data_IF_186029822466
#
_entry.id   IF_186029822466
#
_cell.length_a   1.000
_cell.length_b   1.000
_cell.length_c   1.000
_cell.angle_alpha   90.00
_cell.angle_beta   90.00
_cell.angle_gamma   90.00
#
_symmetry.space_group_name_H-M   'P 1'
#
loop_
_entity.id
_entity.type
_entity.pdbx_description
1 polymer ?
#
# COMPACT_ATOMS: atom_id res chain seq x y z
N UNK A 1 13.71 -9.98 -20.95
CA UNK A 1 13.19 -8.56 -20.71
C UNK A 1 14.24 -7.06 -20.30
N UNK A 2 13.65 -6.53 -20.76
CA UNK A 2 13.89 -5.00 -21.06
C UNK A 2 14.15 -3.71 -19.51
N UNK A 3 12.87 -4.32 -18.82
CA UNK A 3 12.29 -3.46 -17.65
C UNK A 3 11.47 -4.64 -16.37
N UNK A 4 12.05 -4.25 -15.43
CA UNK A 4 11.13 -5.00 -14.62
C UNK A 4 10.30 -3.87 -13.54
N UNK A 5 9.39 -4.15 -13.51
CA UNK A 5 8.71 -3.45 -12.36
C UNK A 5 8.57 -4.37 -11.19
N UNK A 6 8.83 -4.30 -9.69
CA UNK A 6 8.61 -5.00 -8.61
C UNK A 6 7.98 -4.35 -8.22
N UNK A 7 6.81 -5.12 -7.37
CA UNK A 7 5.79 -4.99 -6.46
C UNK A 7 5.87 -5.50 -5.17
N UNK A 8 6.47 -4.51 -4.16
CA UNK A 8 7.05 -4.47 -3.03
C UNK A 8 5.73 -4.26 -2.12
N UNK A 9 6.06 -3.67 -0.58
CA UNK A 9 5.37 -3.41 0.02
C UNK A 9 5.81 -2.22 1.23
N UNK A 10 4.71 -1.81 1.50
CA UNK A 10 5.04 -0.48 2.83
C UNK A 10 5.58 -1.32 4.29
N UNK A 11 5.16 -2.70 4.32
CA UNK A 11 5.26 -3.55 5.91
C UNK A 11 6.62 -3.41 5.38
N UNK A 12 7.21 -3.45 5.05
CA UNK A 12 8.76 -3.68 4.96
C UNK A 12 9.48 -2.32 6.26
N UNK A 13 8.42 -1.19 6.70
CA UNK A 13 8.79 0.14 7.35
C UNK A 13 8.79 -0.39 8.66
N UNK A 14 7.80 -1.56 9.19
CA UNK A 14 7.58 -2.11 10.16
C UNK A 14 7.10 -0.87 11.19
N UNK A 15 7.96 -0.46 12.47
CA UNK A 15 7.84 0.52 13.56
C UNK A 15 8.33 1.69 13.37
N UNK A 16 9.37 1.90 12.19
CA UNK A 16 9.92 3.11 11.76
C UNK A 16 8.65 4.28 11.59
N UNK A 17 9.15 5.40 12.20
CA UNK A 17 8.58 6.78 12.03
C UNK A 17 7.84 7.06 11.15
N UNK A 18 7.05 7.54 10.91
CA UNK A 18 6.30 8.07 10.05
C UNK A 18 6.34 9.63 9.38
N UNK A 19 6.20 9.71 8.46
CA UNK A 19 6.17 9.81 7.01
C UNK A 19 7.00 8.75 6.74
N UNK A 20 6.61 7.54 6.11
CA UNK A 20 7.80 6.54 5.76
C UNK A 20 8.19 7.84 4.21
N UNK A 21 9.71 7.33 4.60
CA UNK A 21 10.91 7.73 3.44
C UNK A 21 11.60 5.95 3.06
N UNK A 22 11.65 6.30 1.15
CA UNK A 22 12.30 5.25 1.20
C UNK A 22 14.08 4.87 1.65
N UNK A 23 14.58 6.07 2.28
CA UNK A 23 15.57 5.84 2.54
C UNK A 23 15.68 4.86 4.32
N UNK A 24 14.62 4.51 5.08
CA UNK A 24 14.44 4.20 6.43
C UNK A 24 15.19 2.88 6.09
N UNK A 25 15.83 2.17 6.97
CA UNK A 25 16.39 0.92 7.27
C UNK A 25 14.91 -0.38 7.07
N UNK A 26 15.25 -1.26 6.90
CA UNK A 26 13.98 -2.21 7.00
C UNK A 26 13.63 -2.82 8.23
N UNK A 27 12.75 -2.83 8.48
CA UNK A 27 12.32 -3.28 10.15
C UNK A 27 10.77 -4.39 9.33
N UNK A 28 11.03 -5.63 9.26
CA UNK A 28 10.16 -6.55 9.40
C UNK A 28 9.76 -7.35 10.15
N UNK A 29 8.23 -7.14 10.47
CA UNK A 29 7.41 -7.75 10.99
C UNK A 29 6.70 -9.02 11.41
N UNK A 30 6.74 -9.66 9.70
CA UNK A 30 6.42 -10.59 9.15
C UNK A 30 7.54 -11.04 8.56
N UNK A 31 6.78 -12.40 7.67
CA UNK A 31 7.83 -13.45 7.12
C UNK A 31 7.06 -13.08 5.54
N UNK A 32 6.20 -12.26 4.82
CA UNK A 32 5.62 -11.73 3.77
C UNK A 32 6.56 -10.38 3.72
N UNK A 33 6.87 -9.43 4.84
CA UNK A 33 7.57 -8.18 4.65
C UNK A 33 9.03 -8.79 4.37
N UNK A 34 9.35 -9.69 4.53
CA UNK A 34 10.54 -10.04 4.68
C UNK A 34 11.13 -10.75 3.42
N UNK A 35 10.08 -11.36 2.76
CA UNK A 35 10.14 -12.28 1.92
C UNK A 35 10.17 -10.89 0.16
N UNK A 36 9.19 -9.75 0.70
CA UNK A 36 9.15 -8.50 -0.07
C UNK A 36 10.16 -7.97 -0.07
N UNK A 37 11.08 -7.48 1.18
CA UNK A 37 12.20 -6.45 0.88
C UNK A 37 13.35 -7.52 0.37
N UNK A 38 13.64 -8.88 0.32
CA UNK A 38 14.38 -10.06 0.05
C UNK A 38 14.55 -9.15 -1.93
N UNK A 39 13.15 -9.33 -2.63
CA UNK A 39 12.79 -9.38 -3.76
C UNK A 39 13.56 -8.23 -4.16
N UNK A 40 13.28 -6.67 -3.17
CA UNK A 40 13.83 -5.31 -3.66
C UNK A 40 15.45 -5.74 -3.60
N UNK A 41 15.96 -6.26 -2.74
CA UNK A 41 17.59 -6.47 -2.68
C UNK A 41 17.68 -7.23 -4.34
N UNK A 42 17.00 -7.90 -4.28
CA UNK A 42 17.91 -8.98 -5.39
C UNK A 42 17.35 -8.30 -6.90
N UNK A 43 16.01 -7.28 -6.87
CA UNK A 43 16.12 -6.42 -8.13
C UNK A 43 17.31 -5.22 -8.59
N UNK A 44 17.53 -4.56 -7.05
CA UNK A 44 18.93 -3.60 -6.98
C UNK A 44 20.11 -4.64 -7.47
N UNK A 45 20.24 -5.59 -6.69
CA UNK A 45 21.73 -6.38 -7.48
C UNK A 45 21.06 -6.65 -8.85
N UNK A 46 20.18 -6.93 -9.85
CA UNK A 46 20.13 -7.48 -10.70
C UNK A 46 20.23 -6.06 -11.68
N UNK A 47 20.05 -4.60 -11.62
CA UNK A 47 20.49 -3.78 -11.83
C UNK A 47 21.69 -3.62 -12.00
N UNK A 48 22.57 -3.24 -11.09
CA UNK A 48 24.09 -3.05 -10.35
C UNK A 48 25.19 -4.02 -11.10
N UNK A 49 24.42 -5.30 -11.47
CA UNK A 49 25.48 -6.20 -12.27
C UNK A 49 25.08 -7.14 -13.35
N UNK A 50 24.05 -6.94 -14.08
CA UNK A 50 23.19 -7.49 -15.11
C UNK A 50 22.86 -6.30 -16.33
N UNK A 51 22.67 -5.02 -15.59
CA UNK A 51 22.12 -3.97 -16.54
C UNK A 51 20.78 -4.19 -17.06
N UNK A 52 19.79 -4.81 -15.58
CA UNK A 52 18.38 -4.90 -15.70
C UNK A 52 17.76 -3.38 -15.32
N UNK A 53 16.68 -2.98 -15.92
CA UNK A 53 16.07 -1.95 -15.64
C UNK A 53 14.93 -2.17 -14.15
N UNK A 54 15.17 -2.18 -13.40
CA UNK A 54 14.23 -2.84 -12.26
C UNK A 54 13.55 -1.30 -11.44
N UNK A 55 12.82 -1.11 -11.56
CA UNK A 55 11.83 -0.11 -10.82
C UNK A 55 10.92 -0.81 -9.45
N UNK A 56 11.43 -0.38 -8.41
CA UNK A 56 10.78 -1.20 -6.95
C UNK A 56 9.62 -0.37 -6.75
N UNK A 57 8.08 -0.83 -6.23
CA UNK A 57 7.30 0.11 -5.86
C UNK A 57 6.97 -0.68 -4.22
N UNK A 58 7.08 0.25 -3.27
CA UNK A 58 6.68 -0.49 -2.32
C UNK A 58 4.99 0.19 -2.02
N UNK A 59 4.25 -0.57 -2.58
CA UNK A 59 2.40 -0.32 -2.53
C UNK A 59 1.85 0.35 -1.17
N UNK A 60 1.79 1.00 -0.51
CA UNK A 60 0.62 0.94 0.71
C UNK A 60 -0.56 0.13 0.23
N UNK A 61 -1.78 0.37 1.56
CA UNK A 61 -3.03 -0.33 1.65
C UNK A 61 -3.82 0.06 0.33
N UNK A 62 -4.11 -1.17 -0.68
CA UNK A 62 -4.31 -1.21 -1.99
C UNK A 62 -5.84 -1.46 -1.78
N UNK A 63 -6.63 -0.30 -2.44
CA UNK A 63 -8.10 -0.94 -2.72
C UNK A 63 -8.95 -0.50 -3.76
N UNK A 64 -10.00 -1.02 -4.14
CA UNK A 64 -10.54 -0.53 -5.08
C UNK A 64 -11.32 -1.67 -5.86
N UNK A 65 -11.94 -1.97 -7.09
CA UNK A 65 -12.47 -2.78 -7.50
C UNK A 65 -11.68 -4.00 -7.88
N UNK A 66 -12.78 -5.22 -7.92
CA UNK A 66 -12.30 -6.53 -7.47
C UNK A 66 -11.26 -7.19 -6.66
N UNK A 67 -11.13 -6.35 -5.41
CA UNK A 67 -10.16 -6.66 -4.26
C UNK A 67 -10.79 -7.83 -3.43
N UNK A 68 -10.37 -8.70 -3.22
CA UNK A 68 -10.49 -9.35 -2.26
C UNK A 68 -11.40 -9.63 -0.75
N UNK A 69 -12.34 -9.85 -0.75
CA UNK A 69 -13.72 -9.40 -0.13
C UNK A 69 -13.99 -10.44 1.08
N UNK A 70 -13.42 -12.04 1.11
CA UNK A 70 -12.84 -12.98 1.89
C UNK A 70 -11.82 -13.65 2.00
N UNK A 71 -10.96 -13.91 3.10
CA UNK A 71 -9.60 -14.91 3.41
C UNK A 71 -8.98 -13.87 4.03
N UNK A 72 -7.63 -14.74 4.82
CA UNK A 72 -6.69 -14.11 5.55
C UNK A 72 -6.55 -13.12 4.63
N UNK A 73 -6.00 -12.47 3.58
CA UNK A 73 -5.53 -11.26 2.90
C UNK A 73 -6.55 -10.11 2.75
N UNK A 74 -7.94 -10.43 2.55
CA UNK A 74 -8.63 -9.63 2.45
C UNK A 74 -8.46 -8.21 3.11
N UNK A 75 -8.29 -7.21 2.57
CA UNK A 75 -8.29 -5.59 2.84
C UNK A 75 -9.37 -5.23 3.87
N UNK A 76 -9.51 -4.53 4.37
CA UNK A 76 -10.30 -4.19 5.17
C UNK A 76 -11.78 -3.42 5.07
N UNK A 77 -11.13 -2.52 3.46
CA UNK A 77 -12.68 -2.31 2.60
C UNK A 77 -13.29 -3.05 2.14
N UNK A 78 -12.28 -4.23 1.55
CA UNK A 78 -13.42 -5.32 0.71
C UNK A 78 -14.11 -6.36 1.82
N UNK A 79 -13.59 -6.38 3.27
CA UNK A 79 -14.49 -7.00 4.11
C UNK A 79 -15.21 -6.37 4.46
N UNK A 80 -15.13 -4.72 4.79
CA UNK A 80 -16.51 -3.96 5.26
C UNK A 80 -17.49 -3.98 4.31
N UNK A 81 -16.87 -4.16 2.74
CA UNK A 81 -18.12 -3.90 1.67
C UNK A 81 -18.66 -5.40 2.14
N UNK A 82 -18.15 -6.36 1.97
CA UNK A 82 -19.07 -8.05 1.94
C UNK A 82 -19.63 -7.90 3.35
N UNK A 83 -19.88 -6.93 4.64
CA UNK A 83 -20.09 -7.22 6.11
C UNK A 83 -21.29 -6.17 5.68
N UNK A 84 -21.46 -5.19 5.12
CA UNK A 84 -22.65 -4.36 4.71
C UNK A 84 -23.42 -4.92 4.11
N UNK A 85 -23.06 -5.37 2.90
CA UNK A 85 -23.70 -6.09 1.63
C UNK A 85 -24.57 -7.23 2.28
N UNK A 86 -23.92 -8.10 3.15
CA UNK A 86 -24.64 -8.88 4.11
C UNK A 86 -25.59 -8.74 4.75
N UNK A 87 -25.31 -7.41 5.34
CA UNK A 87 -26.01 -7.14 6.73
C UNK A 87 -25.53 -7.52 8.33
N UNK A 88 -24.56 -7.77 7.54
CA UNK A 88 -23.87 -8.49 9.37
C UNK A 88 -22.72 -6.99 9.55
N UNK A 89 -22.99 -7.30 10.94
CA UNK A 89 -22.18 -5.58 11.56
C UNK A 89 -20.35 -5.82 11.16
N UNK A 90 -19.79 -4.50 10.94
CA UNK A 90 -18.41 -4.52 10.79
C UNK A 90 -17.37 -4.99 11.90
N UNK A 91 -16.65 -5.79 11.54
CA UNK A 91 -15.36 -6.25 12.94
C UNK A 91 -14.74 -5.64 12.51
N UNK A 92 -13.74 -4.90 13.79
CA UNK A 92 -12.52 -3.87 14.06
C UNK A 92 -11.52 -4.74 14.17
N UNK A 93 -10.69 -5.18 14.14
CA UNK A 93 -9.53 -5.37 14.92
C UNK A 93 -8.96 -4.77 15.80
N UNK A 94 -9.16 -5.11 17.42
CA UNK A 94 -8.27 -4.40 18.02
C UNK A 94 -9.14 -3.20 18.50
N UNK A 95 -8.48 -2.11 18.93
CA UNK A 95 -9.45 -0.89 19.23
C UNK A 95 -9.77 0.51 18.16
N UNK A 96 -9.51 -0.26 16.56
CA UNK A 96 -9.75 0.36 15.54
C UNK A 96 -8.93 1.86 15.18
N UNK A 97 -7.97 1.87 16.23
CA UNK A 97 -7.02 3.81 16.30
C UNK A 97 -5.81 2.81 15.28
N UNK A 98 -5.48 1.72 14.84
CA UNK A 98 -4.36 2.05 13.66
C UNK A 98 -4.97 2.69 12.41
N UNK A 99 -3.55 3.20 11.88
CA UNK A 99 -4.05 4.07 10.80
C UNK A 99 -3.43 3.35 9.90
N UNK A 100 -3.62 3.85 8.50
CA UNK A 100 -3.12 3.45 7.21
C UNK A 100 -3.43 4.48 6.13
N UNK A 101 -2.55 4.44 5.27
CA UNK A 101 -2.51 4.95 3.88
C UNK A 101 -3.21 4.09 3.33
N UNK A 102 -4.40 4.57 2.43
CA UNK A 102 -5.03 4.10 1.55
C UNK A 102 -4.84 4.61 -0.09
N UNK A 103 -4.23 3.69 -1.06
CA UNK A 103 -4.40 4.12 -2.38
C UNK A 103 -5.19 3.34 -3.33
N UNK A 104 -5.65 3.97 -4.14
CA UNK A 104 -6.83 3.55 -5.13
C UNK A 104 -5.85 2.23 -6.49
N UNK A 105 -6.57 1.10 -6.79
CA UNK A 105 -5.31 0.09 -7.59
C UNK A 105 -5.67 0.86 -8.76
N UNK A 106 -6.32 1.91 -9.33
CA UNK A 106 -6.07 2.44 -10.33
C UNK A 106 -4.71 3.29 -10.90
N UNK A 107 -4.64 4.02 -9.53
CA UNK A 107 -3.35 5.00 -9.23
C UNK A 107 -1.98 3.99 -9.10
N UNK A 108 -2.13 2.88 -8.29
CA UNK A 108 -0.90 1.83 -8.63
C UNK A 108 -0.73 1.22 -10.30
N UNK A 109 -1.73 1.25 -10.72
CA UNK A 109 -1.72 0.77 -12.18
C UNK A 109 -0.84 1.86 -12.72
N UNK A 110 -1.84 2.89 -12.33
CA UNK A 110 -0.76 4.07 -13.67
C UNK A 110 0.68 4.78 -12.89
N UNK A 111 0.95 4.18 -11.71
CA UNK A 111 2.60 4.17 -11.49
C UNK A 111 2.97 3.46 -11.88
N UNK A 112 2.57 1.96 -12.38
CA UNK A 112 3.47 0.75 -13.37
C UNK A 112 3.76 1.25 -14.33
N UNK A 113 1.96 1.53 -15.38
CA UNK A 113 2.62 2.02 -16.74
C UNK A 113 3.31 3.32 -17.13
N UNK A 114 3.41 4.32 -15.72
CA UNK A 114 4.58 5.51 -16.04
C UNK A 114 5.35 5.07 -15.69
N UNK A 115 6.33 4.05 -15.21
CA UNK A 115 7.50 3.76 -14.99
C UNK A 115 8.15 2.63 -15.79
N UNK A 116 6.78 1.75 -16.86
CA UNK A 116 7.02 1.14 -17.70
C UNK A 116 7.49 1.35 -19.15
N UNK A 117 6.94 2.66 -19.56
CA UNK A 117 6.75 2.99 -20.71
C UNK A 117 7.18 4.86 -20.72
N UNK A 118 8.28 4.86 -19.55
CA UNK A 118 8.82 6.43 -19.13
C UNK A 118 10.49 6.15 -19.52
N UNK A 119 10.75 7.31 -19.64
CA UNK A 119 12.13 7.34 -19.73
C UNK A 119 12.88 8.53 -18.89
N UNK A 120 12.82 7.90 -17.19
CA UNK A 120 12.91 9.25 -16.82
C UNK A 120 14.83 8.99 -17.00
N UNK A 121 15.20 10.75 -16.85
CA UNK A 121 16.21 10.96 -16.52
C UNK A 121 17.21 10.95 -15.24
N UNK A 122 18.52 10.10 -15.48
CA UNK A 122 19.38 9.84 -13.93
C UNK A 122 19.43 8.30 -13.40
N UNK A 123 19.98 8.08 -11.98
CA UNK A 123 19.72 7.11 -11.53
C UNK A 123 18.43 6.77 -10.62
N UNK A 124 17.66 6.31 -11.84
CA UNK A 124 15.84 5.61 -11.59
C UNK A 124 15.90 4.34 -11.01
N UNK A 125 16.83 3.92 -11.91
CA UNK A 125 16.78 1.89 -11.73
C UNK A 125 17.28 1.32 -10.34
N UNK A 126 16.76 0.24 -10.03
CA UNK A 126 17.17 0.09 -8.92
C UNK A 126 16.59 0.52 -7.82
N UNK A 127 15.98 1.14 -7.89
CA UNK A 127 15.69 2.16 -6.74
C UNK A 127 14.05 1.93 -6.54
N UNK A 128 13.64 2.60 -4.69
CA UNK A 128 12.75 2.29 -4.62
C UNK A 128 11.89 3.73 -4.56
N UNK A 129 10.42 3.25 -4.59
CA UNK A 129 9.30 4.23 -4.37
C UNK A 129 8.61 3.96 -3.81
N UNK A 130 7.72 5.23 -2.84
CA UNK A 130 6.57 4.83 -2.18
C UNK A 130 5.36 5.09 -2.86
N UNK A 131 4.22 4.43 -3.35
CA UNK A 131 3.13 4.11 -3.74
C UNK A 131 2.02 4.38 -2.93
N UNK A 132 2.03 5.63 -2.23
CA UNK A 132 0.56 6.02 -1.39
C UNK A 132 0.44 7.53 -1.60
N UNK A 133 -1.12 7.94 -0.94
CA UNK A 133 -1.28 8.84 -0.81
C UNK A 133 -0.71 9.97 0.01
N UNK A 134 0.11 10.11 0.97
CA UNK A 134 0.08 10.63 2.14
C UNK A 134 -0.68 11.27 2.84
N UNK A 135 -2.25 10.48 2.98
CA UNK A 135 -3.03 10.49 3.81
C UNK A 135 -3.22 9.33 4.32
N UNK A 136 -3.70 9.06 5.77
CA UNK A 136 -3.96 7.74 6.26
C UNK A 136 -5.31 7.84 7.09
N UNK A 137 -6.02 7.03 7.52
CA UNK A 137 -7.30 6.98 7.96
C UNK A 137 -7.43 5.77 9.23
N UNK A 138 -7.75 5.92 10.26
CA UNK A 138 -7.57 4.93 11.33
C UNK A 138 -9.11 4.16 10.68
N UNK A 139 -8.95 2.55 11.00
CA UNK A 139 -10.19 1.50 11.16
C UNK A 139 -11.38 2.07 11.47
N UNK A 140 -11.79 2.88 12.52
CA UNK A 140 -12.93 3.56 13.21
C UNK A 140 -13.07 4.36 11.79
N UNK A 141 -12.13 5.12 11.71
CA UNK A 141 -12.56 6.46 10.74
C UNK A 141 -13.27 5.82 9.62
N UNK A 142 -12.46 4.89 8.54
CA UNK A 142 -13.01 3.75 8.12
C UNK A 142 -14.69 3.13 8.04
N UNK A 143 -14.84 2.81 9.52
CA UNK A 143 -16.29 1.99 9.55
C UNK A 143 -17.26 3.07 9.72
N UNK A 144 -16.79 4.23 10.17
CA UNK A 144 -17.88 5.33 9.76
C UNK A 144 -18.17 6.05 8.33
N UNK A 145 -17.83 5.96 7.50
CA UNK A 145 -17.79 6.25 6.57
C UNK A 145 -18.53 5.14 5.78
N UNK A 146 -18.59 3.59 6.29
CA UNK A 146 -19.52 2.93 5.55
C UNK A 146 -21.05 2.96 6.49
N UNK A 147 -21.16 3.81 7.77
CA UNK A 147 -22.50 4.01 8.57
C UNK A 147 -23.19 3.15 8.95
N UNK A 148 -22.53 2.09 9.13
CA UNK A 148 -23.14 0.74 9.26
C UNK A 148 -22.87 0.10 11.01
N UNK A 149 -23.40 -0.35 11.75
CA UNK A 149 -23.37 -1.31 13.10
C UNK A 149 -21.70 -2.00 13.02
N UNK A 150 -21.38 -1.87 13.87
CA UNK A 150 -19.76 -2.22 14.46
C UNK A 150 -19.27 -2.85 15.59
N UNK A 151 -18.53 -4.05 15.25
CA UNK A 151 -18.64 -4.81 16.61
C UNK A 151 -16.63 -4.79 16.41
N UNK A 152 -16.22 -5.23 17.78
CA UNK A 152 -14.53 -5.35 18.02
C UNK A 152 -14.09 -6.62 18.25
N UNK A 153 -13.28 -7.07 17.36
CA UNK A 153 -12.63 -8.41 17.55
C UNK A 153 -11.27 -8.24 18.27
N UNK A 154 -10.91 -9.34 18.87
CA UNK A 154 -9.49 -9.42 19.69
C UNK A 154 -8.39 -8.97 18.25
N UNK A 155 -7.03 -8.40 19.17
CA UNK A 155 -5.93 -7.68 17.92
C UNK A 155 -5.41 -8.59 17.47
N UNK A 156 -4.24 -8.14 16.46
CA UNK A 156 -3.73 -9.28 15.75
C UNK A 156 -2.21 -9.08 15.92
N UNK A 157 -1.32 -9.92 15.85
CA UNK A 157 0.22 -9.65 16.01
C UNK A 157 0.93 -9.23 14.90
N UNK A 158 2.12 -8.45 15.20
CA UNK A 158 2.83 -8.63 14.05
C UNK A 158 2.21 -7.25 12.93
N UNK A 159 1.45 -6.75 13.48
CA UNK A 159 1.04 -5.27 12.47
C UNK A 159 1.68 -3.98 12.98
N UNK A 160 2.10 -3.45 12.17
CA UNK A 160 2.68 -1.43 12.17
C UNK A 160 1.28 -1.21 12.92
N UNK A 161 1.45 0.09 13.64
CA UNK A 161 0.15 0.72 14.38
C UNK A 161 0.12 1.86 13.08
N UNK A 162 0.65 2.68 12.67
CA UNK A 162 0.83 3.88 11.86
C UNK A 162 1.32 3.09 10.29
N UNK A 163 0.71 3.50 9.07
CA UNK A 163 1.41 3.22 7.52
C UNK A 163 1.28 5.01 7.45
N UNK A 164 1.84 5.49 6.56
CA UNK A 164 2.09 7.01 6.07
C UNK A 164 2.94 7.14 4.72
N UNK A 165 2.96 7.10 3.60
CA UNK A 165 3.85 7.56 3.07
C UNK A 165 4.35 9.02 2.77
N UNK A 166 5.19 9.19 2.48
CA UNK A 166 6.01 10.23 1.27
C UNK A 166 6.12 9.52 0.40
N UNK A 167 5.62 10.32 -0.57
CA UNK A 167 5.30 9.91 -1.93
C UNK A 167 6.54 11.09 -2.73
N UNK A 168 7.19 12.07 -1.92
CA UNK A 168 7.47 13.14 -3.15
C UNK A 168 8.71 12.72 -3.69
N UNK A 169 9.51 11.63 -3.76
CA UNK A 169 9.79 10.89 -4.56
C UNK A 169 9.50 10.32 -6.06
N UNK A 170 8.88 9.68 -5.73
CA UNK A 170 7.83 8.89 -7.62
C UNK A 170 7.00 10.03 -7.64
N UNK A 171 6.90 11.57 -7.25
CA UNK A 171 6.51 12.46 -7.39
C UNK A 171 7.40 13.08 -8.70
N UNK A 172 8.64 13.43 -7.80
CA UNK A 172 9.63 14.05 -8.32
C UNK A 172 10.05 13.56 -9.70
N UNK A 173 10.41 11.51 -9.56
CA UNK A 173 10.50 10.81 -10.99
C UNK A 173 10.19 11.06 -11.91
N UNK A 174 8.47 10.38 -11.76
CA UNK A 174 7.90 10.06 -12.59
C UNK A 174 6.60 10.94 -13.16
N UNK A 175 6.60 12.03 -12.25
CA UNK A 175 5.30 12.97 -12.41
C UNK A 175 3.91 12.56 -11.73
N UNK A 176 3.69 11.36 -11.10
CA UNK A 176 2.75 10.86 -10.72
C UNK A 176 2.31 11.45 -9.23
N UNK A 177 0.93 11.34 -9.09
CA UNK A 177 0.46 11.82 -8.01
C UNK A 177 -0.63 10.62 -7.96
N UNK A 178 -1.22 10.63 -6.58
CA UNK A 178 -3.02 9.77 -6.71
C UNK A 178 -3.72 10.95 -6.64
N UNK A 179 -4.99 10.23 -7.72
CA UNK A 179 -6.04 10.64 -7.90
C UNK A 179 -7.65 10.68 -7.81
N UNK A 180 -7.54 9.13 -6.87
CA UNK A 180 -8.49 9.01 -6.31
C UNK A 180 -8.64 9.23 -4.90
N UNK A 181 -10.44 9.76 -4.40
CA UNK A 181 -10.27 9.38 -2.91
C UNK A 181 -11.15 8.87 -2.45
N UNK A 182 -10.67 8.44 -1.28
CA UNK A 182 -10.70 7.52 -0.59
C UNK A 182 -12.37 7.68 -0.29
N UNK A 183 -12.86 9.16 0.64
CA UNK A 183 -14.18 9.21 0.82
C UNK A 183 -15.46 8.72 -0.38
N UNK A 184 -15.00 9.28 -1.11
CA UNK A 184 -15.75 9.40 -2.69
C UNK A 184 -16.17 8.15 -3.04
N UNK A 185 -14.90 7.16 -3.54
CA UNK A 185 -14.61 5.54 -3.34
C UNK A 185 -15.82 5.28 -2.20
N UNK A 186 -15.86 5.38 -0.85
CA UNK A 186 -16.53 4.61 0.14
C UNK A 186 -18.08 4.80 -0.39
N UNK A 187 -18.52 6.06 -0.68
CA UNK A 187 -19.61 6.24 -1.54
C UNK A 187 -20.23 6.18 -1.90
N UNK A 188 -19.80 5.52 -3.21
CA UNK A 188 -19.72 5.21 -4.42
C UNK A 188 -20.51 3.56 -4.36
N UNK A 189 -20.09 3.23 -2.65
CA UNK A 189 -20.31 1.65 -2.76
C UNK A 189 -21.31 1.26 -1.69
N UNK A 190 -21.96 2.86 -1.18
CA UNK A 190 -23.55 2.65 -0.82
C UNK A 190 -24.40 2.45 -1.31
#
# INVERSE_FOLDING_TARGET
>A
VKKLMYSSTSAGYGMNPQPNVETQPDDCLNPYSVSKVNGEKLCKMYTDLFDLDTVIFRYFNAYGERQPIRGQYAPVLGIFKRQKDAGEELTIVGDGNQRRDFIHVEDVARANVMAALGDPSGEVYGEVYNVGTGQNFSVNEIAEMFQHPKTYIAPRPGEARVSLANNQKIRNTFGWSPTHDLEKWVDSQK
#
